data_IF_535080821087
#
_entry.id   IF_535080821087
#
_cell.length_a   1.000
_cell.length_b   1.000
_cell.length_c   1.000
_cell.angle_alpha   90.00
_cell.angle_beta   90.00
_cell.angle_gamma   90.00
#
_symmetry.space_group_name_H-M   'P 1'
#
loop_
_entity.id
_entity.type
_entity.pdbx_description
1 polymer ?
#
# COMPACT_ATOMS: atom_id res chain seq x y z
N UNK A 1 -11.89 11.13 28.50
CA UNK A 1 -12.45 10.24 27.25
C UNK A 1 -11.76 8.94 26.95
N UNK A 2 -11.98 7.82 27.05
CA UNK A 2 -11.55 6.60 26.86
C UNK A 2 -11.68 6.49 25.69
N UNK A 3 -11.09 5.50 24.65
CA UNK A 3 -10.73 5.90 23.24
C UNK A 3 -11.05 3.85 23.53
N UNK A 4 -12.53 3.71 23.32
CA UNK A 4 -12.89 2.25 23.65
C UNK A 4 -13.46 1.42 22.42
N UNK A 5 -13.32 2.05 21.57
CA UNK A 5 -13.48 1.09 20.06
C UNK A 5 -12.12 1.77 19.19
N UNK A 6 -10.90 2.30 19.12
CA UNK A 6 -9.97 1.82 18.56
C UNK A 6 -9.62 0.78 17.97
N UNK A 7 -9.51 0.73 16.76
CA UNK A 7 -9.57 -0.27 15.27
C UNK A 7 -8.15 -0.27 14.40
N UNK A 8 -7.25 -0.88 14.57
CA UNK A 8 -6.25 -1.04 13.70
C UNK A 8 -5.83 -1.92 12.51
N UNK A 9 -5.73 -2.14 11.52
CA UNK A 9 -5.43 -3.04 10.94
C UNK A 9 -4.26 -3.07 9.80
N UNK A 10 -3.70 -3.75 9.80
CA UNK A 10 -2.07 -3.70 9.62
C UNK A 10 -1.95 -4.82 8.35
N UNK A 11 -1.28 -4.01 7.32
CA UNK A 11 -0.68 -5.48 5.99
C UNK A 11 0.54 -5.26 6.50
N UNK A 12 0.97 -7.68 6.64
CA UNK A 12 1.86 -8.27 7.08
C UNK A 12 2.00 -9.54 5.97
N UNK A 13 2.74 -9.23 5.50
CA UNK A 13 3.56 -10.53 5.04
C UNK A 13 3.88 -10.18 3.91
N UNK A 14 4.27 -11.51 2.75
CA UNK A 14 4.59 -11.22 1.20
C UNK A 14 3.29 -10.88 0.48
N UNK A 15 3.91 -10.37 -0.98
CA UNK A 15 2.86 -10.26 -2.00
C UNK A 15 2.08 -11.85 -2.08
N UNK A 16 0.95 -11.51 -2.89
CA UNK A 16 0.02 -13.27 -3.37
C UNK A 16 1.22 -13.44 -3.87
N UNK A 17 1.14 -15.15 -4.55
CA UNK A 17 1.56 -15.81 -5.47
C UNK A 17 1.21 -15.63 -6.36
N UNK A 18 2.16 -15.73 -7.35
CA UNK A 18 2.19 -15.80 -8.81
C UNK A 18 2.58 -14.65 -9.59
N UNK A 19 1.14 -13.87 -10.18
CA UNK A 19 2.14 -12.16 -10.62
C UNK A 19 1.78 -11.14 -9.41
N UNK A 20 1.19 -12.53 -8.50
CA UNK A 20 0.42 -10.98 -7.59
C UNK A 20 -0.07 -9.99 -7.96
N UNK A 21 -0.91 -10.68 -9.12
CA UNK A 21 -1.78 -9.29 -9.72
C UNK A 21 -2.96 -8.73 -9.14
N UNK A 22 -3.80 -9.25 -7.53
CA UNK A 22 -4.43 -8.75 -6.59
C UNK A 22 -3.44 -8.12 -5.80
N UNK A 23 -2.42 -8.02 -5.53
CA UNK A 23 -1.73 -7.58 -4.25
C UNK A 23 -1.56 -5.80 -4.89
N UNK A 24 -1.76 -5.01 -3.67
CA UNK A 24 -1.21 -3.74 -3.46
C UNK A 24 0.40 -3.32 -3.32
N UNK A 25 0.80 -1.97 -3.58
CA UNK A 25 2.00 -1.91 -3.47
C UNK A 25 1.67 -1.52 -1.71
N UNK A 26 1.01 -2.09 -0.83
CA UNK A 26 0.76 -1.72 0.27
C UNK A 26 1.21 -2.64 1.29
N UNK A 27 2.42 -2.86 0.96
CA UNK A 27 3.32 -3.97 2.80
C UNK A 27 3.56 -2.56 3.65
N UNK A 28 3.31 -3.54 5.15
CA UNK A 28 3.41 -2.05 5.81
C UNK A 28 2.23 -1.24 6.50
N UNK A 29 1.34 -0.93 5.59
CA UNK A 29 0.20 -0.08 5.48
C UNK A 29 -0.82 -0.38 6.55
N UNK A 30 -1.53 0.25 6.97
CA UNK A 30 -2.61 0.21 7.48
C UNK A 30 -3.83 1.17 7.58
N UNK A 31 -4.90 0.79 8.28
CA UNK A 31 -6.15 1.10 8.03
C UNK A 31 -6.35 1.54 9.85
N UNK A 32 -7.09 2.69 9.87
CA UNK A 32 -7.79 2.97 11.65
C UNK A 32 -8.94 4.02 11.52
N UNK A 33 -9.42 3.10 12.30
CA UNK A 33 -11.15 3.37 12.44
C UNK A 33 -11.24 3.88 14.24
N UNK A 34 -12.29 4.66 14.60
CA UNK A 34 -12.96 4.72 15.85
C UNK A 34 -14.35 4.91 16.20
N UNK A 35 -14.97 3.59 16.86
CA UNK A 35 -16.32 3.40 16.80
C UNK A 35 -16.27 2.86 15.28
N UNK A 36 -17.91 3.57 14.70
CA UNK A 36 -18.16 3.55 13.48
C UNK A 36 -17.53 4.59 12.23
N UNK A 37 -16.59 5.50 12.84
CA UNK A 37 -16.15 6.39 12.09
C UNK A 37 -14.46 5.85 11.70
N UNK A 38 -14.76 5.92 9.91
CA UNK A 38 -13.19 5.20 9.12
C UNK A 38 -11.81 6.86 9.45
N UNK A 39 -10.92 6.36 9.71
CA UNK A 39 -9.92 8.14 10.62
C UNK A 39 -8.80 7.79 9.10
N UNK A 40 -7.99 6.46 8.48
CA UNK A 40 -7.20 6.38 7.83
C UNK A 40 -8.07 5.18 7.22
N UNK A 41 -8.06 5.49 5.70
CA UNK A 41 -9.10 4.31 4.57
C UNK A 41 -7.81 3.84 3.94
N UNK A 42 -8.61 2.74 3.13
CA UNK A 42 -7.20 2.21 2.23
C UNK A 42 -8.15 2.89 0.88
N UNK A 43 -7.64 2.97 0.00
CA UNK A 43 -8.26 3.84 -0.97
C UNK A 43 -8.86 2.65 -2.19
N UNK A 44 -8.62 1.06 -2.33
CA UNK A 44 -8.76 0.38 -2.89
C UNK A 44 -8.26 0.79 -4.42
N UNK A 45 -8.54 -0.53 -5.38
CA UNK A 45 -8.09 -0.24 -6.75
C UNK A 45 -8.49 0.74 -7.55
N UNK A 46 -9.46 1.40 -7.31
CA UNK A 46 -10.12 2.87 -8.52
C UNK A 46 -10.75 1.71 -9.16
N UNK A 47 -10.23 1.60 -10.46
CA UNK A 47 -10.76 0.70 -11.54
C UNK A 47 -10.12 -0.34 -12.12
N UNK A 48 -10.19 -1.30 -12.62
CA UNK A 48 -10.06 -2.65 -13.34
C UNK A 48 -9.16 -2.16 -14.54
N UNK A 49 -10.59 -1.17 -15.63
CA UNK A 49 -9.86 -1.24 -16.80
C UNK A 49 -10.11 -0.09 -17.68
N UNK A 50 -10.88 1.22 -16.91
CA UNK A 50 -11.04 2.12 -17.24
C UNK A 50 -9.77 3.08 -17.77
N UNK A 51 -8.63 3.05 -16.70
CA UNK A 51 -8.04 4.14 -16.39
C UNK A 51 -6.99 3.65 -16.24
N UNK A 52 -5.50 3.24 -16.46
CA UNK A 52 -4.65 2.14 -16.60
C UNK A 52 -3.45 3.00 -15.28
N UNK A 53 -3.85 4.57 -15.45
CA UNK A 53 -2.53 5.68 -14.67
C UNK A 53 -3.27 5.73 -13.24
N UNK A 54 -4.25 6.06 -13.11
CA UNK A 54 -5.06 5.77 -11.52
C UNK A 54 -4.97 4.74 -11.19
N UNK A 55 -5.45 3.63 -12.13
CA UNK A 55 -5.60 2.43 -11.56
C UNK A 55 -4.13 1.67 -10.87
N UNK A 56 -2.87 1.97 -12.01
CA UNK A 56 -1.54 1.79 -11.22
C UNK A 56 -1.04 2.78 -9.87
N UNK A 57 -1.83 3.99 -9.84
CA UNK A 57 -1.68 5.05 -8.64
C UNK A 57 -2.14 4.53 -7.67
N UNK A 58 -3.60 3.68 -7.88
CA UNK A 58 -4.29 3.35 -6.62
C UNK A 58 -3.68 1.97 -5.85
N UNK A 59 -3.12 1.64 -6.63
CA UNK A 59 -2.18 0.00 -6.61
C UNK A 59 -1.05 0.10 -6.02
N UNK A 60 -0.15 1.48 -6.14
CA UNK A 60 1.03 1.54 -5.55
C UNK A 60 1.24 2.62 -4.28
N UNK A 61 2.48 2.42 -3.69
CA UNK A 61 2.55 3.38 -1.89
C UNK A 61 2.10 3.80 -2.13
N UNK A 62 1.98 5.05 -2.87
CA UNK A 62 1.39 6.45 -2.63
C UNK A 62 0.31 6.44 -1.65
N UNK A 63 -0.49 5.54 -2.38
CA UNK A 63 -2.10 5.39 -2.12
C UNK A 63 -2.11 4.82 -0.77
N UNK A 64 -1.18 4.27 -0.16
CA UNK A 64 -1.57 3.74 1.14
C UNK A 64 -1.11 4.34 2.18
N UNK A 65 -1.45 4.20 3.18
CA UNK A 65 -0.99 4.68 4.39
C UNK A 65 0.49 3.47 5.00
N UNK A 66 1.31 3.92 4.06
CA UNK A 66 2.47 3.41 4.10
C UNK A 66 4.12 4.21 4.15
N UNK A 67 4.72 3.79 3.96
CA UNK A 67 6.39 4.90 4.26
C UNK A 67 6.63 4.30 2.44
N UNK A 68 7.11 5.78 1.89
CA UNK A 68 8.35 5.29 0.78
C UNK A 68 9.46 6.28 0.73
N UNK A 69 10.75 5.11 0.47
CA UNK A 69 11.55 5.40 0.35
C UNK A 69 12.04 5.93 -0.91
N UNK A 70 12.39 7.03 -0.82
CA UNK A 70 12.74 7.89 -2.23
C UNK A 70 11.88 8.30 -3.16
N UNK A 71 10.60 7.90 -2.78
CA UNK A 71 9.46 8.70 -3.40
C UNK A 71 9.11 7.47 -4.11
N UNK A 72 9.73 5.97 -4.06
CA UNK A 72 9.21 5.32 -5.03
C UNK A 72 8.30 4.50 -4.61
N UNK A 73 7.64 3.45 -4.91
CA UNK A 73 6.54 2.34 -4.89
C UNK A 73 7.89 0.98 -4.74
N UNK A 74 7.10 0.14 -3.53
CA UNK A 74 7.44 -1.24 -2.93
C UNK A 74 8.81 -2.11 -4.43
N UNK A 75 7.60 -2.20 -5.25
CA UNK A 75 7.73 -3.30 -6.47
C UNK A 75 7.24 -2.40 -7.73
N UNK A 76 7.84 -2.40 -8.89
CA UNK A 76 7.79 -2.32 -10.21
C UNK A 76 6.45 -2.43 -10.97
N UNK A 77 5.47 -2.05 -11.59
CA UNK A 77 3.89 -2.56 -12.05
C UNK A 77 5.03 -3.00 -13.13
N UNK A 78 4.39 -4.36 -13.73
CA UNK A 78 4.67 -4.93 -15.01
C UNK A 78 3.45 -5.59 -15.71
N UNK A 79 2.34 -4.18 -15.95
CA UNK A 79 0.98 -4.61 -16.55
C UNK A 79 -0.26 -4.57 -15.56
N UNK A 80 -1.24 -4.58 -15.89
CA UNK A 80 -2.50 -4.38 -14.61
C UNK A 80 -2.86 -5.36 -13.77
N UNK A 81 -2.71 -6.89 -14.00
CA UNK A 81 -2.28 -7.69 -12.79
C UNK A 81 -0.67 -8.83 -12.85
N UNK A 82 -0.02 -7.92 -12.81
CA UNK A 82 1.18 -7.99 -12.33
C UNK A 82 2.08 -7.37 -11.93
N UNK A 83 3.15 -7.57 -11.03
CA UNK A 83 4.02 -6.63 -10.39
C UNK A 83 5.72 -7.56 -10.69
N UNK A 84 6.75 -6.82 -10.91
CA UNK A 84 8.26 -7.21 -11.27
C UNK A 84 8.44 -8.32 -9.90
N UNK A 85 9.21 -9.04 -10.00
CA UNK A 85 10.20 -9.66 -8.98
C UNK A 85 11.32 -8.98 -8.83
N UNK A 86 11.47 -7.18 -8.92
CA UNK A 86 12.44 -6.52 -8.47
C UNK A 86 11.73 -5.69 -7.17
N UNK A 87 11.70 -6.30 -6.19
CA UNK A 87 12.07 -4.57 -4.99
C UNK A 87 13.08 -3.30 -5.88
N UNK A 88 12.31 -2.28 -5.01
CA UNK A 88 12.75 -0.86 -5.28
C UNK A 88 13.54 -1.50 -3.86
N UNK A 89 14.86 -0.96 -3.89
CA UNK A 89 15.66 -1.15 -2.89
C UNK A 89 16.11 0.25 -2.64
N UNK A 90 15.73 1.35 -1.77
CA UNK A 90 16.31 2.57 -1.21
C UNK A 90 17.60 2.43 -0.11
N UNK A 91 18.54 2.88 -0.37
CA UNK A 91 19.17 2.73 1.28
C UNK A 91 18.50 3.93 2.15
N UNK A 92 18.23 3.10 3.17
CA UNK A 92 17.74 3.50 5.16
C UNK A 92 19.42 4.18 5.33
N UNK A 93 19.45 5.52 4.89
CA UNK A 93 20.76 6.03 5.61
C UNK A 93 19.88 6.28 7.38
N UNK A 94 20.75 5.57 8.48
CA UNK A 94 20.87 5.94 9.85
C UNK A 94 19.91 7.15 9.83
N UNK A 95 18.61 7.45 10.67
CA UNK A 95 17.93 8.57 10.89
C UNK A 95 18.97 8.74 12.45
N UNK A 96 19.60 9.37 12.41
CA UNK A 96 20.47 9.88 13.75
C UNK A 96 19.32 11.02 14.49
N UNK A 97 19.26 10.20 15.69
CA UNK A 97 18.65 11.56 16.28
C UNK A 97 19.76 12.18 17.08
#
# INVERSE_FOLDING_TARGET
>A
MLVEDLRLVVRVGPFGAGSAGHSHCDVLSFTLSEAATDVLVDPGTYTYVADAALRDWFRGSAAHNSIRVDRSDQVIAAGPFRWSHTLVSGRIGFIRM
#
